data_IF_184547857130
#
_entry.id   IF_184547857130
#
_cell.length_a   1.000
_cell.length_b   1.000
_cell.length_c   1.000
_cell.angle_alpha   90.00
_cell.angle_beta   90.00
_cell.angle_gamma   90.00
#
_symmetry.space_group_name_H-M   'P 1'
#
loop_
_entity.id
_entity.type
_entity.pdbx_description
1 polymer ?
#
# COMPACT_ATOMS: atom_id res chain seq x y z
N UNK A 1 7.19 -69.58 28.82
CA UNK A 1 7.17 -69.08 27.94
C UNK A 1 6.02 -68.41 27.23
N UNK A 2 4.80 -69.63 26.99
CA UNK A 2 3.68 -68.77 26.80
C UNK A 2 3.04 -67.49 27.08
N UNK A 3 3.12 -67.04 28.01
CA UNK A 3 2.78 -65.63 29.09
C UNK A 3 3.64 -64.47 27.99
N UNK A 4 4.72 -64.84 28.07
CA UNK A 4 5.60 -63.52 27.34
C UNK A 4 4.95 -63.44 25.63
N UNK A 5 4.52 -64.22 24.86
CA UNK A 5 3.86 -64.51 23.43
C UNK A 5 2.53 -63.68 23.32
N UNK A 6 1.53 -64.14 24.81
CA UNK A 6 0.47 -63.64 25.06
C UNK A 6 0.79 -62.18 25.08
N UNK A 7 1.84 -61.52 26.08
CA UNK A 7 1.96 -59.81 26.32
C UNK A 7 2.14 -59.37 25.07
N UNK A 8 3.37 -60.09 24.36
CA UNK A 8 3.70 -59.58 23.60
C UNK A 8 2.51 -59.59 21.42
N UNK A 9 1.58 -60.54 22.17
CA UNK A 9 0.12 -59.88 21.29
C UNK A 9 -0.37 -59.09 21.56
N UNK A 10 -0.79 -58.50 22.64
CA UNK A 10 -1.37 -57.60 23.58
C UNK A 10 -0.55 -56.19 22.88
N UNK A 11 1.08 -55.88 23.12
CA UNK A 11 1.04 -55.16 22.59
C UNK A 11 1.18 -54.65 21.01
N UNK A 12 1.53 -55.88 20.36
CA UNK A 12 1.23 -55.37 18.96
C UNK A 12 -0.49 -55.00 18.76
N UNK A 13 -1.36 -55.69 19.28
CA UNK A 13 -2.57 -54.69 19.47
C UNK A 13 -3.24 -53.35 19.60
N UNK A 14 -2.19 -53.33 20.80
CA UNK A 14 -2.52 -51.92 20.91
C UNK A 14 -1.16 -50.74 20.29
N UNK A 15 -0.31 -51.66 19.45
CA UNK A 15 0.58 -50.53 19.04
C UNK A 15 -0.54 -49.91 17.34
N UNK A 16 -0.70 -51.04 16.57
CA UNK A 16 -1.55 -51.53 15.58
C UNK A 16 -3.17 -50.64 15.90
N UNK A 17 -3.45 -49.98 17.01
CA UNK A 17 -4.31 -48.91 17.14
C UNK A 17 -4.48 -48.08 17.38
N UNK A 18 -2.76 -47.25 17.69
CA UNK A 18 -2.41 -46.30 17.55
C UNK A 18 -1.33 -46.01 16.40
N UNK A 19 -1.27 -46.80 15.62
CA UNK A 19 -0.98 -46.28 14.48
C UNK A 19 -1.97 -46.19 13.32
N UNK A 20 -2.95 -46.68 13.55
CA UNK A 20 -4.21 -46.14 12.72
C UNK A 20 -4.87 -44.77 13.62
N UNK A 21 -5.00 -44.65 14.18
CA UNK A 21 -5.14 -42.84 14.93
C UNK A 21 -4.32 -42.09 14.35
N UNK A 22 -2.89 -42.25 14.51
CA UNK A 22 -2.39 -41.20 14.01
C UNK A 22 -1.77 -41.29 12.58
N UNK A 23 -2.66 -42.37 11.41
CA UNK A 23 -2.98 -42.28 10.37
C UNK A 23 -3.96 -40.98 9.94
N UNK A 24 -4.93 -41.56 10.72
CA UNK A 24 -6.35 -40.57 10.59
C UNK A 24 -5.86 -39.49 10.95
N UNK A 25 -5.15 -38.74 11.90
CA UNK A 25 -4.70 -37.68 12.10
C UNK A 25 -3.58 -37.12 11.40
N UNK A 26 -2.59 -37.47 10.88
CA UNK A 26 -1.79 -37.44 9.72
C UNK A 26 -3.12 -36.64 8.11
N UNK A 27 -4.21 -37.56 7.88
CA UNK A 27 -4.81 -37.79 6.48
C UNK A 27 -5.86 -36.35 7.19
N UNK A 28 -6.00 -36.37 7.80
CA UNK A 28 -7.02 -35.05 8.82
C UNK A 28 -6.14 -33.62 8.52
N UNK A 29 -4.89 -33.62 8.56
CA UNK A 29 -4.40 -32.64 8.46
C UNK A 29 -3.92 -32.38 6.96
N UNK A 30 -4.19 -33.18 6.05
CA UNK A 30 -3.46 -33.35 4.97
C UNK A 30 -4.35 -32.66 4.39
N UNK A 31 -5.17 -33.13 4.25
CA UNK A 31 -7.04 -32.47 3.79
C UNK A 31 -6.88 -30.82 4.30
N UNK A 32 -6.68 -30.33 6.01
CA UNK A 32 -6.80 -28.97 5.74
C UNK A 32 -5.39 -28.19 5.32
N UNK A 33 -4.36 -28.47 5.08
CA UNK A 33 -3.02 -27.92 4.55
C UNK A 33 -4.10 -28.01 3.02
N UNK A 34 -3.90 -29.28 2.60
CA UNK A 34 -4.67 -28.75 0.73
C UNK A 34 -5.50 -27.63 0.65
N UNK A 35 -6.55 -27.74 1.46
CA UNK A 35 -7.46 -26.46 1.72
C UNK A 35 -6.79 -24.91 1.81
N UNK A 36 -6.12 -25.30 2.42
CA UNK A 36 -5.06 -23.93 2.37
C UNK A 36 -4.36 -23.31 1.29
N UNK A 37 -3.91 -24.37 0.83
CA UNK A 37 -3.34 -24.13 -0.81
C UNK A 37 -4.24 -23.70 -1.71
N UNK A 38 -5.25 -24.29 -1.56
CA UNK A 38 -6.30 -23.83 -2.64
C UNK A 38 -6.85 -22.02 -2.02
N UNK A 39 -6.55 -22.22 -1.34
CA UNK A 39 -7.45 -21.24 -0.49
C UNK A 39 -6.23 -19.97 -1.02
N UNK A 40 -4.91 -19.98 -0.77
CA UNK A 40 -3.47 -19.28 -1.17
C UNK A 40 -3.94 -18.88 -2.74
N UNK A 41 -3.79 -20.16 -3.50
CA UNK A 41 -3.61 -19.87 -4.66
C UNK A 41 -5.08 -19.19 -5.53
N UNK A 42 -6.37 -18.97 -4.89
CA UNK A 42 -7.54 -18.30 -5.27
C UNK A 42 -6.91 -16.74 -4.88
N UNK A 43 -6.32 -16.59 -3.84
CA UNK A 43 -6.27 -15.00 -2.99
C UNK A 43 -5.12 -14.58 -4.48
N UNK A 44 -4.03 -15.28 -4.95
CA UNK A 44 -2.83 -15.32 -5.55
C UNK A 44 -3.83 -14.90 -6.96
N UNK A 45 -4.78 -15.42 -7.36
CA UNK A 45 -5.21 -15.13 -8.70
C UNK A 45 -5.95 -13.89 -8.36
N UNK A 46 -6.83 -13.49 -6.93
CA UNK A 46 -7.90 -11.97 -7.03
C UNK A 46 -6.37 -11.19 -7.18
N UNK A 47 -5.34 -11.06 -6.50
CA UNK A 47 -4.70 -9.91 -6.74
C UNK A 47 -3.51 -9.91 -7.72
N UNK A 48 -3.43 -11.09 -9.02
CA UNK A 48 -3.56 -10.45 -10.38
C UNK A 48 -4.51 -9.94 -10.88
N UNK A 49 -5.72 -10.44 -10.98
CA UNK A 49 -6.72 -9.80 -11.41
C UNK A 49 -6.83 -8.53 -11.64
N UNK A 50 -6.76 -8.12 -9.96
CA UNK A 50 -6.62 -6.74 -9.20
C UNK A 50 -5.70 -5.33 -9.86
N UNK A 51 -4.56 -6.10 -9.97
CA UNK A 51 -3.50 -5.63 -10.45
C UNK A 51 -3.51 -5.17 -12.23
N UNK A 52 -3.94 -6.27 -12.55
CA UNK A 52 -4.79 -6.01 -13.88
C UNK A 52 -5.43 -4.85 -14.07
N UNK A 53 -6.16 -4.94 -13.44
CA UNK A 53 -7.56 -3.90 -13.53
C UNK A 53 -7.06 -3.00 -13.22
N UNK A 54 -6.04 -2.26 -12.41
CA UNK A 54 -5.21 -1.28 -11.49
C UNK A 54 -4.47 -0.58 -12.94
N UNK A 55 -3.56 -1.39 -13.95
CA UNK A 55 -3.28 -1.06 -14.97
C UNK A 55 -4.03 -0.73 -15.66
N UNK A 56 -5.10 -1.35 -16.02
CA UNK A 56 -5.65 -0.79 -17.35
C UNK A 56 -6.40 0.33 -16.95
N UNK A 57 -7.05 0.56 -15.66
CA UNK A 57 -7.44 2.00 -15.44
C UNK A 57 -6.64 3.06 -15.20
N UNK A 58 -5.32 2.57 -15.23
CA UNK A 58 -4.21 3.58 -15.10
C UNK A 58 -3.55 3.94 -16.56
N UNK A 59 -3.80 3.23 -17.48
CA UNK A 59 -3.61 3.16 -18.58
C UNK A 59 -4.84 4.12 -18.99
N UNK A 60 -4.47 5.70 -18.86
CA UNK A 60 -5.52 6.64 -19.66
C UNK A 60 -5.03 6.72 -21.03
N UNK A 61 -5.61 6.12 -22.53
CA UNK A 61 -5.06 6.35 -23.33
C UNK A 61 -4.65 7.77 -24.02
N UNK A 62 -5.00 8.82 -22.94
CA UNK A 62 -4.46 10.16 -22.80
C UNK A 62 -3.52 10.66 -23.06
N UNK A 63 -2.63 11.49 -23.63
CA UNK A 63 -1.90 11.91 -23.49
C UNK A 63 -1.78 13.24 -22.80
N UNK A 64 -1.68 12.50 -21.37
CA UNK A 64 -1.32 13.84 -20.33
C UNK A 64 0.10 14.10 -19.98
N UNK A 65 0.05 16.03 -19.62
CA UNK A 65 1.17 16.73 -19.42
C UNK A 65 1.69 16.85 -18.13
N UNK A 66 2.03 16.29 -17.55
CA UNK A 66 2.72 16.40 -15.70
C UNK A 66 2.80 17.58 -15.52
N UNK A 67 2.39 18.18 -14.29
CA UNK A 67 2.41 19.72 -13.62
C UNK A 67 4.20 19.65 -14.19
N UNK A 68 4.92 18.81 -13.62
CA UNK A 68 6.61 19.21 -13.62
C UNK A 68 6.85 19.47 -15.04
N UNK A 69 6.06 19.04 -15.78
CA UNK A 69 6.91 19.08 -17.58
C UNK A 69 5.76 20.64 -17.76
N UNK A 70 5.01 20.58 -17.52
CA UNK A 70 4.09 22.20 -17.72
C UNK A 70 4.90 23.15 -17.07
N UNK A 71 5.36 23.05 -15.55
CA UNK A 71 6.51 24.38 -14.93
C UNK A 71 7.69 24.36 -15.63
N UNK A 72 8.45 23.27 -16.72
CA UNK A 72 9.90 23.28 -17.61
C UNK A 72 9.31 23.85 -18.58
N UNK A 73 7.99 24.07 -18.98
CA UNK A 73 7.62 24.37 -20.50
C UNK A 73 7.77 25.99 -20.06
N UNK A 74 6.84 26.59 -18.94
CA UNK A 74 6.70 27.64 -18.84
C UNK A 74 7.94 28.53 -18.39
N UNK A 75 9.18 28.32 -18.16
CA UNK A 75 10.51 28.60 -17.44
C UNK A 75 11.13 28.44 -18.73
N UNK A 76 11.32 27.36 -19.77
CA UNK A 76 12.71 26.92 -20.75
C UNK A 76 11.91 27.83 -22.02
N UNK A 77 10.56 27.79 -22.19
CA UNK A 77 10.19 28.20 -23.63
C UNK A 77 9.18 29.53 -23.57
N UNK A 78 8.09 29.78 -22.65
CA UNK A 78 7.61 31.09 -22.13
C UNK A 78 8.50 32.01 -21.25
N UNK A 79 9.65 31.37 -20.81
CA UNK A 79 10.43 32.84 -20.35
C UNK A 79 9.63 33.22 -18.96
N UNK A 80 9.70 32.40 -18.14
CA UNK A 80 8.41 32.71 -16.50
C UNK A 80 9.60 32.46 -15.65
N UNK A 81 9.82 33.15 -15.14
CA UNK A 81 10.89 33.09 -13.76
C UNK A 81 10.12 32.51 -12.61
N UNK A 82 10.27 31.17 -12.47
CA UNK A 82 9.50 30.28 -11.68
C UNK A 82 9.92 30.41 -10.16
N UNK A 83 11.12 30.73 -10.24
CA UNK A 83 11.85 30.90 -8.62
C UNK A 83 11.52 32.42 -8.40
N UNK A 84 11.69 33.25 -8.99
CA UNK A 84 10.58 35.10 -8.95
C UNK A 84 9.41 34.62 -8.69
N UNK A 85 8.61 33.98 -8.91
CA UNK A 85 6.93 33.60 -8.69
C UNK A 85 6.80 32.84 -7.10
N UNK A 86 7.85 32.48 -7.09
CA UNK A 86 8.13 31.38 -5.85
C UNK A 86 8.48 32.15 -5.00
N UNK A 87 9.16 33.17 -4.78
CA UNK A 87 9.30 34.52 -3.86
C UNK A 87 8.15 35.40 -3.85
N UNK A 88 7.60 35.61 -5.29
CA UNK A 88 6.08 36.96 -5.01
C UNK A 88 5.35 35.69 -3.48
N UNK A 89 5.31 34.59 -4.03
CA UNK A 89 4.12 33.89 -3.48
C UNK A 89 4.25 33.98 -1.56
N UNK A 90 6.11 33.31 -1.55
CA UNK A 90 6.39 33.23 -0.34
C UNK A 90 6.75 33.98 0.40
N UNK A 91 6.27 35.41 0.71
CA UNK A 91 7.21 36.58 1.21
C UNK A 91 7.42 36.15 2.39
N UNK A 92 8.58 36.90 3.15
CA UNK A 92 9.09 36.84 4.56
C UNK A 92 8.26 37.23 6.05
N UNK A 93 7.07 37.83 5.56
CA UNK A 93 5.80 38.45 6.15
C UNK A 93 5.51 37.28 6.10
N UNK A 94 4.85 36.30 5.49
CA UNK A 94 4.12 35.41 5.09
C UNK A 94 4.53 34.49 6.38
N UNK A 95 5.77 34.01 5.74
CA UNK A 95 6.84 33.26 6.98
C UNK A 95 6.79 33.66 8.51
N UNK A 96 6.63 34.91 8.91
CA UNK A 96 6.54 35.21 10.04
C UNK A 96 5.01 35.19 10.76
N UNK A 97 4.61 35.01 9.98
CA UNK A 97 3.00 34.91 10.08
C UNK A 97 2.52 33.27 10.43
N UNK A 98 3.26 32.41 9.91
CA UNK A 98 2.62 31.27 9.41
C UNK A 98 4.06 30.49 11.05
N UNK A 99 4.58 31.05 10.91
CA UNK A 99 5.76 31.23 12.49
C UNK A 99 4.92 30.88 13.93
N UNK A 100 4.13 31.94 13.68
CA UNK A 100 3.36 32.21 14.75
C UNK A 100 1.47 31.48 14.83
N UNK A 101 1.15 31.56 13.94
CA UNK A 101 -0.25 31.41 13.64
C UNK A 101 -0.23 29.49 13.22
N UNK A 102 0.91 29.19 12.59
CA UNK A 102 0.71 27.78 12.11
C UNK A 102 0.14 27.57 10.65
N UNK A 103 -0.64 26.69 10.38
CA UNK A 103 -1.55 26.62 9.08
C UNK A 103 -2.57 27.41 8.95
N UNK A 104 -3.34 27.92 7.83
CA UNK A 104 -4.13 28.91 7.60
C UNK A 104 -4.25 29.26 6.48
N UNK A 105 -4.81 30.83 6.57
CA UNK A 105 -5.40 31.25 5.10
C UNK A 105 -4.60 32.68 5.40
N UNK A 106 -3.47 32.86 4.37
CA UNK A 106 -2.67 33.93 4.15
C UNK A 106 -2.22 34.95 3.22
N UNK A 107 -3.05 35.93 3.29
CA UNK A 107 -2.88 37.11 2.18
C UNK A 107 -1.59 37.14 1.64
N UNK A 108 -1.83 37.20 0.16
CA UNK A 108 -0.59 37.32 -0.60
C UNK A 108 -0.64 38.84 -1.37
N UNK A 109 0.25 39.48 -1.22
CA UNK A 109 0.69 40.87 -1.08
C UNK A 109 0.38 41.75 -2.27
N UNK A 110 0.73 40.80 -3.74
CA UNK A 110 0.94 41.55 -5.02
C UNK A 110 -0.49 41.40 -5.61
N UNK A 111 -1.08 40.40 -5.47
CA UNK A 111 -1.94 40.09 -6.36
C UNK A 111 -3.34 39.86 -5.62
N UNK A 112 -3.82 40.04 -4.94
CA UNK A 112 -5.29 39.96 -3.98
C UNK A 112 -5.69 38.59 -3.62
N UNK A 113 -4.76 37.86 -4.01
CA UNK A 113 -5.06 36.15 -3.38
C UNK A 113 -4.81 35.82 -1.70
N UNK A 114 -4.91 34.58 -1.40
CA UNK A 114 -4.75 34.00 -0.68
C UNK A 114 -4.62 32.58 -0.28
N UNK A 115 -2.89 32.55 -0.09
CA UNK A 115 -2.22 31.13 0.20
C UNK A 115 -3.00 30.66 1.10
N UNK A 116 -3.22 29.09 0.52
CA UNK A 116 -3.57 28.04 1.95
C UNK A 116 -2.61 27.29 2.30
N UNK A 117 -2.25 27.02 3.47
CA UNK A 117 -1.15 26.30 4.08
C UNK A 117 -1.40 25.56 4.92
N UNK A 118 -1.35 24.04 4.50
CA UNK A 118 -1.65 22.78 5.36
C UNK A 118 -0.36 22.05 5.44
N UNK A 119 0.25 21.29 6.49
CA UNK A 119 1.19 20.80 7.15
C UNK A 119 2.65 21.64 6.51
N UNK A 120 2.29 22.92 6.68
CA UNK A 120 3.36 24.01 6.18
C UNK A 120 4.03 23.78 5.12
N UNK A 121 3.17 23.46 4.10
CA UNK A 121 2.72 23.04 2.63
C UNK A 121 1.62 24.38 2.27
N UNK A 122 2.48 25.19 1.26
CA UNK A 122 1.26 25.74 0.40
C UNK A 122 0.61 25.00 -0.33
N UNK A 123 -0.49 24.20 -0.13
CA UNK A 123 -1.39 23.59 -1.23
C UNK A 123 -2.37 24.40 -2.25
N UNK A 124 -2.63 24.86 -2.17
CA UNK A 124 -3.57 26.45 -3.08
C UNK A 124 -3.34 27.40 -3.07
N UNK A 125 -3.67 28.49 -3.95
CA UNK A 125 -3.81 30.15 -3.98
C UNK A 125 -5.00 30.19 -4.22
N UNK A 126 -6.49 31.27 -3.69
CA UNK A 126 -7.31 31.22 -3.69
C UNK A 126 -7.76 32.85 -4.42
#
# INVERSE_FOLDING_TARGET
MIQKVRALKKKISSLHKKLEVANNNIEGKKEAYENSIRYKENIQRQIYEAQQELENTSKSDELIVSDHSLIRYLERVKGLDIEALRQEIVTDEMKALYKKLGDGKYPIEQEGGKAVIKNGIIVSIV
#
